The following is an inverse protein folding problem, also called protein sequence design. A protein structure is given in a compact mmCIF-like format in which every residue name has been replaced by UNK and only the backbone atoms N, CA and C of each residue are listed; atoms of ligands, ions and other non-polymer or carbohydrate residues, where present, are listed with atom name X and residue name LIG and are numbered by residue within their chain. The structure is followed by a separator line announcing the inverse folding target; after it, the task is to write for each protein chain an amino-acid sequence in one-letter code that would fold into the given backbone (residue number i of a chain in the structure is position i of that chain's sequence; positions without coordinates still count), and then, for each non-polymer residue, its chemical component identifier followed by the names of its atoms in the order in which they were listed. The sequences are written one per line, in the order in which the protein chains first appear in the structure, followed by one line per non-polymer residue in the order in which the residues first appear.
data_IF_822527311468
#
_entry.id   IF_822527311468
#
_cell.length_a   1.000
_cell.length_b   1.000
_cell.length_c   1.000
_cell.angle_alpha   90.00
_cell.angle_beta   90.00
_cell.angle_gamma   90.00
#
_symmetry.space_group_name_H-M   'P 1'
#
loop_
_entity.id
_entity.type
_entity.pdbx_description
1 polymer ?
#
# COMPACT_ATOMS: atom_id res chain seq x y z
N UNK A 1 -15.95 -36.24 -21.70
CA UNK A 1 -14.68 -35.28 -21.59
C UNK A 1 -14.23 -35.63 -20.02
N UNK A 2 -13.61 -36.82 -19.57
CA UNK A 2 -13.32 -37.44 -18.60
C UNK A 2 -12.72 -36.35 -17.68
N UNK A 3 -13.45 -35.53 -16.41
CA UNK A 3 -12.41 -35.02 -15.90
C UNK A 3 -11.70 -35.78 -14.31
N UNK A 4 -11.51 -36.97 -14.86
CA UNK A 4 -10.59 -37.75 -13.62
C UNK A 4 -9.23 -37.93 -13.67
N UNK A 5 -8.78 -36.62 -14.76
CA UNK A 5 -7.29 -37.44 -14.55
C UNK A 5 -6.89 -36.42 -13.10
N UNK A 6 -5.92 -37.27 -12.49
CA UNK A 6 -5.69 -36.94 -10.44
C UNK A 6 -4.82 -35.89 -10.79
N UNK A 7 -4.19 -35.34 -11.55
CA UNK A 7 -3.24 -34.39 -11.75
C UNK A 7 -4.01 -32.95 -11.78
N UNK A 8 -5.34 -33.30 -12.49
CA UNK A 8 -6.44 -32.42 -12.83
C UNK A 8 -6.69 -32.11 -11.42
N UNK A 9 -7.56 -33.21 -10.80
CA UNK A 9 -8.10 -33.04 -9.90
C UNK A 9 -7.36 -32.50 -8.54
N UNK A 10 -6.02 -32.81 -8.16
CA UNK A 10 -5.35 -31.90 -7.54
C UNK A 10 -4.72 -30.90 -7.82
N UNK A 11 -4.61 -30.30 -8.87
CA UNK A 11 -4.31 -29.37 -8.99
C UNK A 11 -5.52 -27.92 -9.15
N UNK A 12 -6.67 -28.65 -9.14
CA UNK A 12 -8.23 -27.65 -8.53
C UNK A 12 -8.48 -27.60 -7.39
N UNK A 13 -8.02 -29.04 -6.86
CA UNK A 13 -8.20 -29.02 -5.15
C UNK A 13 -7.48 -28.00 -4.62
N UNK A 14 -6.10 -28.07 -4.82
CA UNK A 14 -5.09 -26.66 -4.09
C UNK A 14 -5.77 -25.85 -4.32
N UNK A 15 -6.22 -25.22 -5.65
CA UNK A 15 -6.52 -24.00 -6.60
C UNK A 15 -7.66 -23.47 -5.45
N UNK A 16 -8.74 -24.35 -5.27
CA UNK A 16 -9.94 -24.36 -4.37
C UNK A 16 -9.85 -24.10 -3.10
N UNK A 17 -9.28 -25.04 -2.11
CA UNK A 17 -8.56 -24.70 -0.54
C UNK A 17 -7.76 -23.44 -0.61
N UNK A 18 -6.81 -23.20 -1.98
CA UNK A 18 -6.01 -22.33 -1.41
C UNK A 18 -6.38 -20.67 -1.01
N UNK A 19 -6.26 -20.43 -0.21
CA UNK A 19 -6.66 -19.24 0.42
C UNK A 19 -5.04 -18.16 -0.24
N UNK A 20 -5.40 -17.45 -1.27
CA UNK A 20 -4.80 -16.81 -1.66
C UNK A 20 -4.42 -15.39 -0.81
N UNK A 21 -3.49 -14.75 -0.02
CA UNK A 21 -3.65 -13.54 0.58
C UNK A 21 -3.97 -12.30 -0.83
N UNK A 22 -5.31 -11.95 -0.24
CA UNK A 22 -6.01 -10.63 -0.55
C UNK A 22 -5.58 -9.79 -0.21
N UNK A 23 -4.14 -9.43 -0.72
CA UNK A 23 -3.31 -7.98 -0.17
C UNK A 23 -3.09 -7.14 -1.39
N UNK A 24 -3.85 -6.00 -1.35
CA UNK A 24 -3.39 -4.91 -1.92
C UNK A 24 -1.92 -5.00 -2.50
N UNK A 25 -1.35 -4.17 -3.30
CA UNK A 25 -0.13 -4.24 -3.63
C UNK A 25 0.43 -3.06 -2.43
N UNK A 26 1.60 -3.07 -2.47
CA UNK A 26 2.33 -1.97 -1.07
C UNK A 26 2.11 -0.54 -1.93
N UNK A 27 1.41 0.23 -1.08
CA UNK A 27 1.23 1.88 -1.67
C UNK A 27 3.07 2.08 -2.01
N UNK A 28 2.83 3.02 -3.20
CA UNK A 28 3.95 3.86 -3.10
C UNK A 28 4.55 4.65 -2.55
N UNK A 29 5.73 4.75 -2.18
CA UNK A 29 6.38 5.84 -1.61
C UNK A 29 5.71 7.27 -1.52
N UNK A 30 5.44 7.54 -2.88
CA UNK A 30 4.66 9.02 -2.66
C UNK A 30 3.15 8.59 -2.34
N UNK A 31 2.26 7.84 -2.30
CA UNK A 31 1.28 8.06 -1.86
C UNK A 31 1.32 7.60 -0.57
N UNK A 32 2.46 7.20 0.16
CA UNK A 32 2.80 7.21 1.70
C UNK A 32 2.75 8.59 2.15
N UNK A 33 3.75 9.29 1.18
CA UNK A 33 3.87 10.67 1.70
C UNK A 33 2.69 11.64 1.52
N UNK A 34 2.05 11.62 0.69
CA UNK A 34 0.93 12.21 0.62
C UNK A 34 -0.32 12.32 1.44
N UNK A 35 -0.41 10.78 1.97
CA UNK A 35 -1.00 10.40 3.14
C UNK A 35 -0.87 11.03 4.30
N UNK A 36 0.62 10.51 4.71
CA UNK A 36 1.19 11.26 5.72
C UNK A 36 0.92 12.87 5.35
N UNK A 37 1.74 13.56 4.83
CA UNK A 37 1.31 15.29 4.81
C UNK A 37 -0.69 15.56 4.78
N UNK A 38 -1.57 14.85 4.21
CA UNK A 38 -2.67 15.20 4.91
C UNK A 38 -2.79 14.75 6.44
N UNK A 39 -2.30 13.42 7.09
CA UNK A 39 -2.77 13.50 8.18
C UNK A 39 -2.11 14.39 9.04
N UNK A 40 -0.87 15.47 8.70
CA UNK A 40 -0.36 16.13 9.65
C UNK A 40 -0.69 17.23 9.23
N UNK A 41 -2.16 17.72 8.54
CA UNK A 41 -2.85 19.17 8.04
C UNK A 41 -1.53 19.82 7.32
N UNK A 42 -0.90 19.14 6.14
CA UNK A 42 -0.11 20.36 5.80
C UNK A 42 -0.23 20.36 4.38
N UNK A 43 -0.73 21.35 3.93
CA UNK A 43 -1.43 21.72 2.45
C UNK A 43 -0.05 20.65 1.34
N UNK A 44 -0.58 20.21 0.45
CA UNK A 44 0.39 19.77 -0.47
C UNK A 44 0.87 20.62 -1.27
N UNK A 45 0.30 21.53 -1.49
CA UNK A 45 0.79 23.08 -2.76
C UNK A 45 2.11 23.42 -1.89
N UNK A 46 2.21 23.82 0.25
CA UNK A 46 2.66 24.46 0.37
C UNK A 46 4.02 23.62 1.12
N UNK A 47 4.08 22.52 0.89
CA UNK A 47 5.23 21.85 1.26
C UNK A 47 6.23 21.82 1.14
N UNK A 48 6.91 22.40 0.06
CA UNK A 48 8.30 22.48 -0.49
C UNK A 48 8.59 23.81 0.12
N UNK A 49 7.83 24.66 0.95
CA UNK A 49 8.06 26.17 1.57
C UNK A 49 8.30 25.84 3.05
N UNK A 50 7.74 25.09 3.77
CA UNK A 50 7.72 24.13 4.38
C UNK A 50 9.38 23.87 4.92
N UNK A 51 9.34 23.08 3.70
CA UNK A 51 10.57 22.37 4.12
C UNK A 51 12.17 23.11 3.78
N UNK A 52 11.92 24.20 2.95
CA UNK A 52 12.70 25.34 2.97
C UNK A 52 13.11 25.55 4.13
N UNK A 53 11.75 25.74 5.01
CA UNK A 53 11.77 26.06 6.38
C UNK A 53 11.93 25.00 7.30
N UNK A 54 13.55 24.53 7.89
CA UNK A 54 13.62 23.18 8.32
C UNK A 54 13.45 23.39 10.25
N UNK A 55 13.40 24.36 10.63
CA UNK A 55 12.89 24.16 11.84
C UNK A 55 11.25 24.40 11.98
N UNK A 56 10.63 25.39 11.28
CA UNK A 56 9.31 25.11 10.97
C UNK A 56 8.58 23.63 10.75
N UNK A 57 8.98 23.23 9.55
CA UNK A 57 8.92 21.59 9.56
C UNK A 57 8.95 20.46 10.56
N UNK A 58 10.26 20.87 11.65
CA UNK A 58 10.25 20.26 12.81
C UNK A 58 8.85 20.17 13.67
N UNK A 59 8.69 21.32 13.71
CA UNK A 59 7.20 22.01 14.67
C UNK A 59 6.17 21.54 13.92
N UNK A 60 6.04 21.22 12.72
CA UNK A 60 4.57 20.77 11.90
C UNK A 60 4.63 19.23 12.09
N UNK A 61 5.74 18.65 11.99
CA UNK A 61 5.58 17.30 12.05
C UNK A 61 5.80 16.89 13.49
N UNK A 62 5.06 16.38 14.18
CA UNK A 62 4.65 15.95 15.17
C UNK A 62 5.21 14.37 15.45
N UNK A 63 6.35 14.17 15.43
CA UNK A 63 6.64 12.58 15.72
C UNK A 63 5.37 12.37 16.95
#
# INVERSE_FOLDING_TARGET
MNEHHLPKICLYGELSEGKRPHGAPLRRYKDQLKSTLKSTNIDPAHWEDILANRPLWRHTIKM
#
